data_IF_609365652776
#
_entry.id   IF_609365652776
#
_cell.length_a   1.000
_cell.length_b   1.000
_cell.length_c   1.000
_cell.angle_alpha   90.00
_cell.angle_beta   90.00
_cell.angle_gamma   90.00
#
_symmetry.space_group_name_H-M   'P 1'
#
loop_
_entity.id
_entity.type
_entity.pdbx_description
1 polymer ?
#
# COMPACT_ATOMS: atom_id res chain seq x y z
N UNK A 1 -2.81 42.09 18.75
CA UNK A 1 -3.83 41.10 18.17
C UNK A 1 -3.14 40.64 17.40
N UNK A 2 -3.63 38.94 16.96
CA UNK A 2 -3.31 37.98 16.50
C UNK A 2 -1.97 37.69 16.31
N UNK A 3 -1.74 35.97 16.61
CA UNK A 3 -2.64 35.35 15.88
C UNK A 3 -2.72 33.82 16.79
N UNK A 4 -4.12 33.76 17.14
CA UNK A 4 -4.90 32.31 17.63
C UNK A 4 -5.06 31.77 16.33
N UNK A 5 -4.29 31.22 14.87
CA UNK A 5 -4.73 30.84 13.83
C UNK A 5 -4.52 28.92 14.14
N UNK A 6 -3.40 29.09 15.16
CA UNK A 6 -3.12 27.64 15.01
C UNK A 6 -4.22 26.56 15.81
N UNK A 7 -4.97 26.76 16.27
CA UNK A 7 -6.26 25.27 17.03
C UNK A 7 -6.75 25.38 16.14
N UNK A 8 -7.30 26.33 15.08
CA UNK A 8 -8.42 25.86 13.82
C UNK A 8 -7.78 25.34 12.55
N UNK A 9 -7.04 24.87 12.06
CA UNK A 9 -6.29 24.96 10.94
C UNK A 9 -6.69 22.89 12.04
N UNK A 10 -6.10 22.67 12.80
CA UNK A 10 -6.12 21.27 13.53
C UNK A 10 -7.13 21.21 13.55
N UNK A 11 -8.23 21.54 14.29
CA UNK A 11 -9.18 21.04 13.93
C UNK A 11 -10.34 20.64 13.46
N UNK A 12 -9.98 21.58 12.05
CA UNK A 12 -10.61 21.22 10.93
C UNK A 12 -10.07 20.50 10.24
N UNK A 13 -9.01 19.72 10.02
CA UNK A 13 -8.06 18.71 10.01
C UNK A 13 -8.19 17.50 10.89
N UNK A 14 -8.62 17.45 11.69
CA UNK A 14 -9.47 16.33 12.62
C UNK A 14 -10.64 15.69 12.58
N UNK A 15 -11.24 16.65 12.33
CA UNK A 15 -12.84 16.56 11.79
C UNK A 15 -13.01 15.95 10.49
N UNK A 16 -12.49 16.29 9.26
CA UNK A 16 -11.98 16.28 8.33
C UNK A 16 -11.91 14.57 8.13
N UNK A 17 -10.82 13.96 8.83
CA UNK A 17 -10.22 13.22 9.19
C UNK A 17 -10.90 11.81 9.49
N UNK A 18 -11.94 12.27 10.58
CA UNK A 18 -12.66 11.42 11.39
C UNK A 18 -14.66 11.56 10.80
N UNK A 19 -14.84 12.65 9.63
CA UNK A 19 -15.82 11.95 8.69
C UNK A 19 -15.46 10.98 7.58
N UNK A 20 -14.41 10.95 7.03
CA UNK A 20 -13.56 10.15 6.02
C UNK A 20 -13.29 9.09 6.77
N UNK A 21 -12.74 8.68 7.91
CA UNK A 21 -12.89 7.38 8.38
C UNK A 21 -14.34 6.74 8.37
N UNK A 22 -15.26 7.37 9.40
CA UNK A 22 -16.58 6.72 9.30
C UNK A 22 -17.41 6.76 8.04
N UNK A 23 -17.05 7.54 7.08
CA UNK A 23 -17.64 6.82 5.86
C UNK A 23 -17.17 6.14 4.89
N UNK A 24 -15.81 6.01 5.06
CA UNK A 24 -14.93 4.62 4.31
C UNK A 24 -15.90 3.36 5.15
N UNK A 25 -16.01 3.48 7.01
CA UNK A 25 -15.53 2.28 7.58
C UNK A 25 -17.72 1.73 7.25
N UNK A 26 -18.47 3.08 7.03
CA UNK A 26 -20.13 2.02 6.95
C UNK A 26 -19.95 1.67 6.02
N UNK A 27 -19.09 2.31 4.82
CA UNK A 27 -18.76 1.57 2.96
C UNK A 27 -18.66 0.14 2.74
N UNK A 28 -17.87 -0.31 3.71
CA UNK A 28 -16.93 -1.76 4.05
C UNK A 28 -18.55 -2.90 5.03
N UNK A 29 -19.55 -1.92 5.58
CA UNK A 29 -20.14 -2.73 6.59
C UNK A 29 -21.54 -2.65 5.96
N UNK A 30 -21.80 -1.83 4.88
CA UNK A 30 -23.03 -2.11 3.98
C UNK A 30 -22.43 -3.02 2.49
N UNK A 31 -21.13 -3.60 2.47
CA UNK A 31 -21.04 -3.94 1.37
C UNK A 31 -21.13 -5.30 2.06
N UNK A 32 -20.16 -5.77 3.17
CA UNK A 32 -19.82 -6.60 2.98
C UNK A 32 -20.06 -7.28 4.56
N UNK A 33 -20.90 -6.73 5.22
CA UNK A 33 -21.63 -6.78 6.28
C UNK A 33 -23.06 -6.35 6.75
N UNK A 34 -23.95 -6.75 5.57
CA UNK A 34 -25.08 -5.37 5.27
C UNK A 34 -26.44 -6.28 6.53
N UNK A 35 -26.12 -7.24 7.50
CA UNK A 35 -26.81 -7.82 8.38
C UNK A 35 -26.92 -7.59 9.61
N UNK A 36 -25.10 -6.61 9.96
CA UNK A 36 -24.85 -6.37 11.00
C UNK A 36 -23.49 -7.79 11.65
N UNK A 37 -22.60 -7.74 12.26
CA UNK A 37 -22.03 -9.07 12.89
C UNK A 37 -21.54 -8.34 14.29
N UNK A 38 -20.68 -9.23 14.84
CA UNK A 38 -19.83 -8.63 15.78
C UNK A 38 -18.42 -8.52 15.69
N UNK A 39 -17.86 -8.70 14.78
CA UNK A 39 -16.56 -8.67 14.11
C UNK A 39 -16.29 -7.35 13.87
N UNK A 40 -16.91 -6.14 14.00
CA UNK A 40 -16.58 -4.79 13.55
C UNK A 40 -15.24 -4.28 14.84
N UNK A 41 -14.61 -3.64 14.17
CA UNK A 41 -13.43 -2.99 14.85
C UNK A 41 -13.90 -1.41 14.63
N UNK A 42 -14.92 -0.21 15.18
CA UNK A 42 -15.36 0.37 14.61
C UNK A 42 -14.59 1.96 15.27
N UNK A 43 -13.32 1.42 15.50
CA UNK A 43 -12.24 2.58 16.13
C UNK A 43 -11.49 2.38 15.04
N UNK A 44 -10.56 3.49 14.69
CA UNK A 44 -9.24 3.55 13.50
C UNK A 44 -7.98 2.87 14.64
N UNK A 45 -7.68 3.74 15.59
CA UNK A 45 -5.86 3.11 15.89
C UNK A 45 -5.72 2.16 17.19
N UNK A 46 -5.06 1.36 17.18
CA UNK A 46 -4.91 0.25 18.20
C UNK A 46 -3.79 0.69 18.97
N UNK A 47 -4.66 1.03 20.42
CA UNK A 47 -4.13 1.81 21.56
C UNK A 47 -4.56 0.86 23.22
N UNK A 48 -3.60 1.02 23.92
CA UNK A 48 -4.42 0.71 25.05
C UNK A 48 -5.76 1.37 25.61
N UNK A 49 -6.58 2.37 25.21
CA UNK A 49 -7.86 2.47 25.04
C UNK A 49 -8.61 1.97 24.34
N UNK A 50 -8.55 1.77 23.22
CA UNK A 50 -9.30 1.03 21.96
C UNK A 50 -9.04 -0.38 21.75
N UNK A 51 -7.89 -1.04 22.27
CA UNK A 51 -7.89 -2.36 22.26
C UNK A 51 -8.73 -3.49 22.98
N UNK A 52 -9.71 -3.18 23.92
CA UNK A 52 -10.83 -3.96 24.26
C UNK A 52 -12.07 -3.54 23.40
N UNK A 53 -11.96 -3.23 22.56
CA UNK A 53 -12.69 -2.93 20.99
C UNK A 53 -12.69 -4.10 20.06
N UNK A 54 -11.16 -4.37 20.52
CA UNK A 54 -10.96 -5.11 19.39
C UNK A 54 -11.36 -6.33 18.86
N UNK A 55 -11.65 -7.02 17.60
CA UNK A 55 -12.97 -8.23 17.90
C UNK A 55 -11.85 -9.41 17.96
N UNK A 56 -12.07 -10.49 18.52
CA UNK A 56 -11.86 -11.78 18.42
C UNK A 56 -12.60 -12.81 17.41
N UNK A 57 -11.96 -12.29 16.29
CA UNK A 57 -12.64 -12.78 14.95
C UNK A 57 -11.33 -13.58 14.40
N UNK A 58 -11.97 -14.46 13.31
CA UNK A 58 -10.89 -14.71 11.82
C UNK A 58 -11.13 -13.54 10.68
N UNK A 59 -12.61 -13.56 10.79
CA UNK A 59 -12.69 -12.02 9.64
C UNK A 59 -13.28 -11.32 10.67
N UNK A 60 -12.59 -9.99 10.67
CA UNK A 60 -12.46 -8.71 10.94
C UNK A 60 -13.20 -7.21 10.17
N UNK A 61 -14.26 -6.68 10.64
CA UNK A 61 -14.67 -5.35 9.17
C UNK A 61 -14.00 -4.15 9.92
N UNK A 62 -13.10 -3.25 9.30
CA UNK A 62 -12.73 -2.08 9.98
C UNK A 62 -11.04 -1.20 9.06
N UNK A 63 -10.71 0.14 9.46
CA UNK A 63 -9.75 0.41 9.02
C UNK A 63 -8.63 0.30 10.43
N UNK A 64 -7.65 -0.15 10.30
CA UNK A 64 -6.45 -0.25 10.89
C UNK A 64 -5.75 0.58 10.86
N UNK A 65 -4.81 1.83 11.79
CA UNK A 65 -4.54 2.45 12.00
C UNK A 65 -3.49 2.00 13.35
N UNK A 66 -2.13 2.31 12.66
CA UNK A 66 -0.77 1.87 13.64
C UNK A 66 -0.18 3.32 13.56
N UNK A 67 0.24 4.02 14.44
CA UNK A 67 0.69 5.57 14.08
C UNK A 67 1.73 5.86 15.73
N UNK A 68 2.37 6.40 16.12
CA UNK A 68 2.78 7.49 16.88
C UNK A 68 2.14 7.39 18.34
N UNK A 69 0.65 7.18 18.10
CA UNK A 69 -0.10 6.99 19.65
C UNK A 69 0.15 5.34 19.82
N UNK A 70 0.21 4.25 19.10
CA UNK A 70 0.32 3.27 19.53
C UNK A 70 1.26 2.65 20.14
N UNK A 71 0.49 2.19 21.93
CA UNK A 71 1.34 1.85 22.85
C UNK A 71 2.16 0.97 22.95
N UNK A 72 1.77 -0.05 22.04
CA UNK A 72 1.76 -1.82 22.00
C UNK A 72 3.55 -1.86 21.45
N UNK A 73 4.00 -2.53 21.66
CA UNK A 73 5.49 -3.44 20.68
C UNK A 73 4.84 -4.32 19.88
N UNK A 74 5.67 -4.77 19.16
CA UNK A 74 5.44 -5.74 17.66
C UNK A 74 4.80 -6.94 18.21
N UNK A 75 5.54 -7.24 19.60
CA UNK A 75 4.83 -8.75 19.95
C UNK A 75 3.59 -8.74 20.97
N UNK A 76 2.95 -7.65 21.51
CA UNK A 76 1.69 -7.65 22.22
C UNK A 76 0.87 -7.51 20.53
N UNK A 77 1.26 -6.13 19.33
CA UNK A 77 0.16 -6.34 18.61
C UNK A 77 0.11 -7.55 17.40
N UNK A 78 1.11 -8.16 17.54
CA UNK A 78 1.08 -9.78 17.23
C UNK A 78 0.07 -10.52 18.02
N UNK A 79 -0.19 -10.71 18.94
CA UNK A 79 -0.81 -11.53 19.77
C UNK A 79 -2.74 -10.78 19.72
N UNK A 80 -2.62 -9.81 19.24
CA UNK A 80 -3.93 -9.03 19.12
C UNK A 80 -4.50 -9.15 17.90
N UNK A 81 -3.53 -9.46 16.50
CA UNK A 81 -4.03 -10.02 15.52
C UNK A 81 -4.15 -11.45 15.11
N UNK A 82 -3.36 -12.54 16.45
CA UNK A 82 -3.37 -13.60 16.62
C UNK A 82 -4.41 -15.07 15.96
N UNK A 83 -5.52 -13.99 15.71
CA UNK A 83 -6.81 -14.93 15.22
C UNK A 83 -6.79 -14.56 14.22
N UNK A 84 -7.04 -13.05 13.49
CA UNK A 84 -7.61 -12.10 12.46
C UNK A 84 -6.97 -13.10 11.04
N UNK A 85 -7.57 -13.90 10.39
CA UNK A 85 -7.05 -14.34 9.09
C UNK A 85 -7.10 -13.24 7.98
N UNK A 86 -8.57 -12.72 8.22
CA UNK A 86 -8.90 -12.00 7.11
C UNK A 86 -9.76 -10.65 7.51
N UNK A 87 -9.51 -9.38 6.60
CA UNK A 87 -9.39 -8.31 7.01
C UNK A 87 -10.30 -7.88 5.94
N UNK A 88 -11.56 -7.08 6.12
CA UNK A 88 -12.50 -6.35 5.42
C UNK A 88 -12.41 -4.76 5.74
N UNK A 89 -11.37 -4.00 4.65
CA UNK A 89 -11.06 -2.94 5.22
C UNK A 89 -9.70 -2.65 4.93
N UNK A 90 -9.02 -1.60 5.86
CA UNK A 90 -8.08 -1.03 4.76
C UNK A 90 -6.75 -0.70 6.17
N UNK A 91 -5.69 -1.02 6.04
CA UNK A 91 -4.32 -0.73 6.71
C UNK A 91 -3.30 0.37 6.60
N UNK A 92 -3.21 1.25 6.99
CA UNK A 92 -2.54 2.52 7.96
C UNK A 92 -1.35 2.50 8.69
N UNK A 93 -0.26 2.22 8.18
CA UNK A 93 1.07 2.35 9.25
C UNK A 93 1.77 3.35 9.01
N UNK A 94 1.57 4.51 9.48
CA UNK A 94 2.58 5.77 9.42
C UNK A 94 2.58 6.60 10.94
N UNK A 95 3.72 7.23 10.72
CA UNK A 95 5.14 7.66 11.77
C UNK A 95 4.78 6.63 12.76
N UNK A 96 5.51 5.54 12.93
CA UNK A 96 5.49 4.35 13.87
C UNK A 96 6.58 4.20 14.25
N UNK A 97 6.78 3.68 15.06
CA UNK A 97 8.37 3.17 16.14
C UNK A 97 8.50 1.67 15.59
N UNK A 98 7.58 1.19 14.75
CA UNK A 98 8.16 -0.44 14.57
C UNK A 98 8.84 -0.29 13.32
N UNK A 99 9.54 -1.71 13.72
CA UNK A 99 10.76 -2.21 12.84
C UNK A 99 10.33 -2.78 12.02
N UNK A 100 9.24 -3.77 11.87
CA UNK A 100 8.71 -4.75 11.32
C UNK A 100 7.39 -4.47 10.64
N UNK A 101 6.65 -5.35 10.10
CA UNK A 101 5.04 -5.46 9.67
C UNK A 101 4.81 -7.02 10.28
N UNK A 102 5.22 -7.95 10.74
CA UNK A 102 5.13 -9.11 11.62
C UNK A 102 4.19 -9.02 11.99
N UNK A 103 3.22 -7.90 12.44
CA UNK A 103 1.82 -8.16 13.42
C UNK A 103 1.22 -8.80 12.50
N UNK A 104 1.19 -8.29 11.30
CA UNK A 104 0.37 -9.07 9.74
C UNK A 104 0.35 -10.27 9.98
N UNK A 105 0.62 -11.32 10.56
CA UNK A 105 1.09 -12.80 10.70
C UNK A 105 0.05 -13.74 10.99
N UNK A 106 -0.26 -14.07 10.08
CA UNK A 106 -1.27 -15.13 9.71
C UNK A 106 -1.02 -16.69 10.41
N UNK A 107 -0.28 -17.00 10.27
CA UNK A 107 0.92 -18.55 10.48
C UNK A 107 1.50 -18.02 8.95
N UNK A 108 2.81 -19.21 9.20
CA UNK A 108 3.56 -19.29 7.96
C UNK A 108 2.90 -20.49 6.91
N UNK A 109 1.70 -20.41 7.09
CA UNK A 109 1.47 -21.32 5.23
C UNK A 109 -0.05 -21.03 5.11
N UNK A 110 -0.33 -19.73 5.92
CA UNK A 110 -1.80 -19.14 5.93
C UNK A 110 -1.51 -18.31 5.27
N UNK A 111 -2.55 -17.37 3.75
CA UNK A 111 -2.12 -16.10 3.76
C UNK A 111 -3.28 -15.21 4.10
N UNK A 112 -2.89 -13.91 4.44
CA UNK A 112 -3.44 -12.94 4.84
C UNK A 112 -4.56 -12.79 3.71
N UNK A 113 -5.95 -12.97 3.82
CA UNK A 113 -6.89 -11.94 2.79
C UNK A 113 -7.23 -10.57 3.60
N UNK A 114 -6.88 -9.75 2.46
CA UNK A 114 -6.91 -8.19 2.62
C UNK A 114 -7.83 -7.88 1.80
N UNK A 115 -9.21 -7.62 1.99
CA UNK A 115 -10.74 -7.01 1.10
C UNK A 115 -10.61 -5.46 0.96
N UNK A 116 -9.13 -4.58 0.06
CA UNK A 116 -8.45 -3.29 0.38
C UNK A 116 -9.04 -2.22 -0.30
N UNK A 117 -10.47 -2.96 -1.35
CA UNK A 117 -11.19 -2.07 -2.62
C UNK A 117 -11.63 -0.45 -1.64
N UNK A 118 -12.21 -0.36 -0.55
CA UNK A 118 -12.59 1.00 -0.32
C UNK A 118 -11.36 1.95 0.66
N UNK A 119 -10.27 1.53 1.04
CA UNK A 119 -9.51 2.00 1.87
C UNK A 119 -8.25 1.85 1.23
N UNK A 120 -7.57 0.72 1.34
CA UNK A 120 -6.14 0.48 0.64
C UNK A 120 -5.28 0.23 1.53
N UNK A 121 -3.78 0.32 1.13
CA UNK A 121 -2.66 -0.18 2.26
C UNK A 121 -1.44 1.24 2.35
N UNK A 122 -1.31 1.24 3.27
CA UNK A 122 -0.67 2.54 3.19
C UNK A 122 0.47 2.42 4.73
N UNK A 123 2.09 2.26 4.27
CA UNK A 123 2.99 2.10 4.87
C UNK A 123 3.63 3.29 4.15
N UNK A 124 3.52 4.48 5.51
CA UNK A 124 4.14 5.73 4.86
C UNK A 124 4.97 6.62 6.25
N UNK A 125 6.23 6.87 6.11
CA UNK A 125 6.80 7.92 6.91
C UNK A 125 7.21 7.03 8.52
N UNK A 126 7.79 5.69 7.99
CA UNK A 126 8.43 4.92 9.10
C UNK A 126 9.76 5.00 9.05
N UNK A 127 10.59 5.33 9.82
CA UNK A 127 11.60 5.86 10.23
C UNK A 127 12.31 4.89 10.63
N UNK A 128 11.94 3.60 11.06
CA UNK A 128 12.39 2.55 11.88
C UNK A 128 12.15 1.56 10.65
N UNK A 129 11.33 1.81 10.35
CA UNK A 129 10.99 -0.09 9.56
C UNK A 129 11.79 -0.30 8.71
N UNK A 130 11.92 -1.55 8.42
CA UNK A 130 13.34 -2.46 7.51
C UNK A 130 12.48 -3.48 7.18
N UNK A 131 11.61 -4.25 7.52
CA UNK A 131 11.10 -5.44 7.24
C UNK A 131 9.70 -5.67 7.06
N UNK A 132 9.40 -5.47 5.95
CA UNK A 132 7.77 -5.27 5.43
C UNK A 132 7.98 -7.07 4.54
N UNK A 133 8.32 -8.43 4.90
CA UNK A 133 8.15 -9.28 4.38
C UNK A 133 6.83 -10.21 4.21
N UNK A 134 5.82 -9.93 5.44
CA UNK A 134 4.52 -10.38 5.20
C UNK A 134 3.82 -10.19 4.36
N UNK A 135 4.29 -8.47 3.61
CA UNK A 135 3.17 -8.28 2.53
C UNK A 135 3.28 -9.15 1.32
N UNK A 136 4.08 -10.16 1.11
CA UNK A 136 4.04 -11.35 0.77
C UNK A 136 3.34 -12.27 0.67
N UNK A 137 2.29 -12.25 1.94
CA UNK A 137 1.89 -13.29 2.59
C UNK A 137 0.43 -12.65 2.42
N UNK A 138 0.41 -11.32 1.96
CA UNK A 138 -1.07 -10.79 1.45
C UNK A 138 -1.89 -11.59 0.32
N UNK A 139 -3.18 -12.09 0.53
CA UNK A 139 -3.68 -12.29 -0.82
C UNK A 139 -4.61 -10.83 -0.58
N UNK A 140 -4.51 -10.15 -1.81
CA UNK A 140 -5.05 -8.64 -1.85
C UNK A 140 -6.48 -9.04 -2.50
N UNK A 141 -7.71 -9.03 -2.24
CA UNK A 141 -8.83 -9.15 -2.67
C UNK A 141 -9.18 -8.02 -3.48
N UNK A 142 -9.57 -7.46 -4.57
CA UNK A 142 -10.07 -5.79 -4.89
C UNK A 142 -11.40 -6.76 -5.39
N UNK A 143 -12.29 -5.53 -5.17
CA UNK A 143 -13.94 -5.86 -6.16
C UNK A 143 -13.66 -5.63 -7.41
N UNK A 144 -14.92 -6.52 -8.33
CA UNK A 144 -14.97 -6.76 -9.40
C UNK A 144 -15.36 -5.39 -10.22
N UNK A 145 -15.39 -4.48 -9.65
CA UNK A 145 -15.88 -3.05 -10.24
C UNK A 145 -14.31 -2.05 -10.71
N UNK A 146 -13.58 -2.12 -9.91
CA UNK A 146 -12.45 -1.40 -9.98
C UNK A 146 -10.78 -2.10 -10.18
N UNK A 147 -11.03 -3.48 -9.55
CA UNK A 147 -9.91 -4.36 -9.27
C UNK A 147 -8.31 -3.93 -8.82
N UNK A 148 -8.83 -2.80 -8.03
CA UNK A 148 -7.74 -2.56 -7.66
C UNK A 148 -7.24 -1.80 -6.30
N UNK A 149 -6.83 -2.62 -5.45
CA UNK A 149 -6.31 -2.19 -4.03
C UNK A 149 -5.15 -0.80 -4.12
N UNK A 150 -5.89 0.42 -3.76
CA UNK A 150 -4.47 1.04 -3.62
C UNK A 150 -3.25 0.83 -2.45
N UNK A 151 -2.52 0.79 -2.97
CA UNK A 151 -0.97 -0.07 -2.03
C UNK A 151 0.01 1.53 -2.12
N UNK A 152 -0.14 2.11 -1.07
CA UNK A 152 1.31 3.24 -0.83
C UNK A 152 2.48 2.48 0.24
N UNK A 153 3.26 2.52 -0.14
CA UNK A 153 4.69 2.47 0.67
C UNK A 153 5.78 3.62 -0.15
N UNK A 154 5.71 4.76 1.29
CA UNK A 154 6.68 5.70 0.88
C UNK A 154 7.32 6.78 2.20
N UNK A 155 8.28 6.58 1.99
CA UNK A 155 9.33 7.50 3.05
C UNK A 155 9.69 6.71 4.14
N UNK A 156 9.56 5.62 3.40
CA UNK A 156 10.23 4.83 4.98
C UNK A 156 11.53 4.33 4.08
N UNK A 157 12.39 5.28 4.95
CA UNK A 157 14.09 5.37 4.71
C UNK A 157 15.02 3.97 5.06
N UNK A 158 14.64 2.96 5.84
CA UNK A 158 15.22 1.71 6.12
C UNK A 158 14.57 0.70 5.12
N UNK A 159 13.67 0.86 4.67
CA UNK A 159 12.93 -0.25 4.16
C UNK A 159 13.01 -0.81 2.96
N UNK A 160 13.61 -2.04 2.23
CA UNK A 160 14.08 -2.39 1.27
C UNK A 160 12.60 -3.65 0.55
N UNK A 161 11.95 -2.55 -0.78
CA UNK A 161 11.06 -2.94 -1.08
C UNK A 161 11.18 -3.92 -2.37
N UNK A 162 12.70 -4.06 -3.27
CA UNK A 162 12.91 -4.46 -4.20
C UNK A 162 12.44 -6.39 -3.78
N UNK A 163 12.26 -6.88 -2.75
CA UNK A 163 12.29 -8.73 -2.62
C UNK A 163 10.52 -8.42 -2.32
N UNK A 164 9.92 -7.62 -2.01
CA UNK A 164 8.70 -7.33 -1.42
C UNK A 164 7.48 -7.21 -3.20
N UNK A 165 8.39 -6.26 -3.88
CA UNK A 165 7.38 -5.81 -5.05
C UNK A 165 7.49 -7.14 -6.06
N UNK A 166 8.38 -8.09 -6.14
CA UNK A 166 8.74 -9.58 -6.76
C UNK A 166 7.35 -10.22 -6.62
N UNK A 167 6.79 -10.44 -5.35
CA UNK A 167 5.67 -11.18 -5.30
C UNK A 167 4.80 -10.99 -6.19
N UNK A 168 4.25 -12.26 -6.46
CA UNK A 168 3.09 -11.99 -7.67
C UNK A 168 1.87 -11.06 -7.23
N UNK A 169 1.47 -11.78 -5.95
CA UNK A 169 0.44 -10.68 -5.27
C UNK A 169 0.41 -9.41 -5.11
N UNK A 170 1.75 -8.73 -5.36
CA UNK A 170 1.85 -7.31 -5.75
C UNK A 170 2.54 -6.78 -6.83
N UNK A 171 2.52 -7.76 -7.47
CA UNK A 171 3.18 -7.29 -8.94
C UNK A 171 2.24 -7.09 -10.11
N UNK A 172 0.62 -7.61 -10.12
CA UNK A 172 -0.22 -7.76 -10.62
C UNK A 172 -1.84 -7.32 -10.19
N UNK A 173 -2.08 -7.20 -9.34
CA UNK A 173 -3.11 -6.54 -9.30
C UNK A 173 -3.35 -4.99 -8.10
N UNK A 174 -2.67 -4.46 -8.20
CA UNK A 174 -2.17 -3.21 -7.69
C UNK A 174 -1.56 -1.89 -7.99
N UNK A 175 -2.26 -0.60 -7.55
CA UNK A 175 -2.23 0.72 -8.11
C UNK A 175 -0.87 0.59 -7.08
N UNK A 176 0.65 0.46 -7.10
CA UNK A 176 1.34 0.62 -6.31
C UNK A 176 2.28 1.76 -6.38
N UNK A 177 2.26 2.50 -5.79
CA UNK A 177 2.88 3.58 -5.02
C UNK A 177 4.42 3.53 -3.99
N UNK A 178 5.12 3.82 -4.73
CA UNK A 178 6.79 3.05 -3.67
C UNK A 178 7.51 3.90 -4.14
N UNK A 179 7.73 4.81 -3.37
CA UNK A 179 8.93 6.34 -3.17
C UNK A 179 9.49 6.52 -1.60
N UNK A 180 10.61 7.17 -2.22
CA UNK A 180 11.26 7.55 -0.39
C UNK A 180 11.76 6.32 0.71
N UNK A 181 11.80 5.12 -0.51
CA UNK A 181 12.50 3.86 0.74
C UNK A 181 13.83 3.89 0.28
N UNK A 182 14.72 2.40 1.18
CA UNK A 182 15.91 2.32 1.01
C UNK A 182 16.57 1.85 -0.27
N UNK A 183 15.47 1.21 -1.00
CA UNK A 183 15.04 0.72 -2.28
C UNK A 183 13.95 0.52 -2.90
N UNK A 184 13.27 1.01 -3.74
CA UNK A 184 12.40 1.17 -4.73
C UNK A 184 11.80 -0.08 -5.14
N UNK A 185 10.37 0.03 -5.72
CA UNK A 185 10.37 -1.25 -6.49
C UNK A 185 10.83 -0.99 -7.98
N UNK A 186 12.48 -1.22 -7.86
CA UNK A 186 13.27 -0.92 -9.35
C UNK A 186 14.48 -1.80 -9.24
N UNK A 187 14.45 -1.91 -10.50
CA UNK A 187 15.89 -3.16 -11.29
C UNK A 187 16.21 -3.95 -10.07
N UNK A 188 16.39 -5.20 -10.56
CA UNK A 188 17.22 -6.02 -9.90
C UNK A 188 17.66 -6.76 -11.42
N UNK A 189 19.46 -7.09 -11.39
CA UNK A 189 20.56 -7.62 -12.37
C UNK A 189 20.41 -9.05 -11.50
N UNK A 190 19.80 -10.15 -11.53
CA UNK A 190 20.89 -11.34 -11.02
C UNK A 190 21.40 -11.98 -12.06
N UNK A 191 22.86 -12.27 -11.54
CA UNK A 191 24.05 -12.86 -12.36
C UNK A 191 23.55 -14.46 -11.38
N UNK A 192 23.09 -15.43 -12.33
CA UNK A 192 22.82 -16.42 -12.25
C UNK A 192 21.72 -17.08 -11.18
N UNK A 193 20.58 -17.11 -11.45
CA UNK A 193 19.86 -18.86 -11.36
C UNK A 193 19.19 -19.14 -11.88
N UNK A 194 19.32 -20.48 -12.19
CA UNK A 194 18.42 -21.47 -13.48
C UNK A 194 16.64 -21.61 -13.33
N UNK A 195 16.06 -20.55 -12.86
CA UNK A 195 14.67 -20.45 -12.94
C UNK A 195 14.13 -18.97 -13.67
N UNK A 196 13.55 -19.37 -15.38
CA UNK A 196 13.25 -18.55 -15.81
C UNK A 196 12.63 -17.51 -15.72
N UNK A 197 12.36 -16.90 -14.60
CA UNK A 197 11.39 -15.61 -14.72
C UNK A 197 12.41 -14.74 -14.67
N UNK A 198 11.85 -13.98 -15.91
CA UNK A 198 12.62 -12.94 -16.70
C UNK A 198 12.65 -11.80 -15.51
N UNK A 199 14.21 -11.41 -15.32
CA UNK A 199 14.90 -10.19 -14.85
C UNK A 199 13.31 -9.11 -15.27
N UNK A 200 12.84 -8.56 -14.16
CA UNK A 200 12.31 -7.65 -14.12
C UNK A 200 12.49 -6.26 -13.26
N UNK A 201 12.89 -5.48 -14.04
CA UNK A 201 12.71 -3.63 -13.31
C UNK A 201 11.35 -3.38 -13.53
N UNK A 202 11.09 -2.90 -12.86
CA UNK A 202 9.89 -1.90 -12.57
C UNK A 202 10.50 -0.33 -12.71
N UNK A 203 9.81 0.20 -13.22
CA UNK A 203 9.35 1.73 -12.95
C UNK A 203 7.63 2.39 -12.89
N UNK A 204 7.56 3.38 -12.27
CA UNK A 204 6.98 4.10 -11.46
C UNK A 204 6.37 5.04 -13.14
N UNK A 205 5.00 4.48 -13.68
CA UNK A 205 4.88 4.93 -15.13
C UNK A 205 4.08 6.18 -15.17
N UNK A 206 3.29 6.48 -13.73
CA UNK A 206 2.90 8.10 -13.55
C UNK A 206 4.04 9.18 -13.17
N UNK A 207 4.91 8.93 -13.06
CA UNK A 207 6.51 9.56 -12.56
C UNK A 207 7.35 10.04 -14.12
N UNK A 208 6.76 9.46 -15.43
CA UNK A 208 7.34 10.05 -15.94
C UNK A 208 7.11 11.83 -16.64
N UNK A 209 8.58 11.90 -17.08
CA UNK A 209 8.82 13.41 -17.33
C UNK A 209 10.26 13.53 -18.13
N UNK A 210 10.49 14.99 -18.45
CA UNK A 210 11.24 14.89 -19.66
C UNK A 210 12.71 14.58 -18.78
N UNK A 211 12.91 14.43 -17.35
CA UNK A 211 14.15 14.10 -16.52
C UNK A 211 14.01 12.82 -15.97
N UNK A 212 12.99 12.01 -15.95
CA UNK A 212 13.28 10.67 -15.50
C UNK A 212 13.02 9.77 -16.72
N UNK A 213 12.78 10.56 -17.89
CA UNK A 213 12.24 9.39 -18.80
C UNK A 213 13.49 8.07 -19.59
N UNK A 214 14.48 8.85 -19.39
CA UNK A 214 16.06 8.23 -19.68
C UNK A 214 16.07 7.11 -18.66
N UNK A 215 15.29 7.07 -17.45
CA UNK A 215 15.49 5.95 -16.85
C UNK A 215 14.92 4.23 -16.86
N UNK A 216 13.78 5.02 -17.80
CA UNK A 216 12.58 3.70 -18.38
C UNK A 216 13.60 2.50 -19.39
N UNK A 217 14.58 3.32 -19.96
CA UNK A 217 15.30 2.23 -20.77
C UNK A 217 16.10 0.68 -19.79
N UNK A 218 16.16 1.09 -18.80
CA UNK A 218 16.25 -0.01 -17.80
C UNK A 218 15.43 -0.79 -17.15
N UNK A 219 13.92 -0.42 -17.51
CA UNK A 219 12.78 -1.17 -17.07
C UNK A 219 12.12 -1.90 -18.03
N UNK A 220 11.42 -3.12 -17.64
CA UNK A 220 10.75 -4.01 -18.31
C UNK A 220 9.18 -3.82 -17.87
N UNK A 221 8.82 -3.43 -16.90
CA UNK A 221 7.51 -3.45 -16.06
C UNK A 221 7.19 -1.96 -16.09
N UNK A 222 5.88 -1.37 -15.99
CA UNK A 222 5.77 -0.23 -15.70
C UNK A 222 4.18 -0.38 -13.99
N UNK A 223 4.64 0.22 -13.23
CA UNK A 223 3.26 0.59 -12.26
C UNK A 223 2.89 1.54 -12.53
N UNK A 224 1.10 1.53 -11.97
CA UNK A 224 0.94 2.24 -12.81
C UNK A 224 0.58 3.32 -13.70
N UNK A 225 0.56 2.58 -14.67
CA UNK A 225 0.10 2.50 -16.13
C UNK A 225 1.52 2.97 -16.80
N UNK A 226 0.95 3.83 -17.71
CA UNK A 226 1.95 4.39 -18.53
C UNK A 226 1.67 6.05 -19.51
N UNK A 227 1.86 6.65 -18.39
CA UNK A 227 1.30 7.96 -18.46
C UNK A 227 2.23 9.44 -18.58
N UNK A 228 2.05 9.86 -19.57
CA UNK A 228 3.22 11.45 -19.50
C UNK A 228 2.61 12.27 -20.91
N UNK A 229 2.87 13.23 -20.89
CA UNK A 229 2.15 14.45 -22.12
C UNK A 229 3.47 15.14 -22.39
N UNK A 230 3.51 15.90 -23.85
CA UNK A 230 4.71 16.72 -24.35
C UNK A 230 5.91 16.33 -24.32
N UNK A 231 6.23 14.88 -24.62
CA UNK A 231 7.31 14.35 -24.64
C UNK A 231 7.86 13.64 -25.65
N UNK A 232 8.82 14.01 -26.44
CA UNK A 232 9.49 13.68 -27.72
C UNK A 232 10.18 12.27 -27.62
N UNK A 233 10.87 11.61 -28.83
CA UNK A 233 11.48 10.90 -28.73
C UNK A 233 11.10 9.32 -27.31
N UNK A 234 10.06 9.35 -27.34
CA UNK A 234 9.52 8.06 -26.21
C UNK A 234 10.31 6.83 -26.58
N UNK A 235 10.09 6.36 -27.51
CA UNK A 235 10.24 5.45 -27.93
C UNK A 235 11.46 4.47 -27.73
N UNK A 236 12.33 4.91 -27.97
CA UNK A 236 13.72 4.50 -27.75
C UNK A 236 13.71 4.27 -25.93
N UNK A 237 13.55 4.97 -25.54
CA UNK A 237 13.54 5.06 -24.10
C UNK A 237 12.23 3.79 -23.18
N UNK A 238 11.16 3.54 -23.88
CA UNK A 238 10.58 1.93 -23.75
C UNK A 238 10.53 1.59 -24.19
N UNK A 239 11.86 0.79 -25.46
CA UNK A 239 11.90 -0.31 -25.93
C UNK A 239 11.96 -1.82 -25.22
N UNK A 240 11.97 -1.29 -24.05
CA UNK A 240 12.22 -2.68 -23.22
C UNK A 240 11.47 -2.97 -22.47
N UNK A 241 10.16 -1.92 -22.34
CA UNK A 241 8.84 -2.30 -21.96
C UNK A 241 7.87 -3.86 -22.18
N UNK A 242 7.72 -4.72 -21.13
CA UNK A 242 6.48 -5.89 -21.79
C UNK A 242 5.70 -5.75 -21.60
N UNK A 243 5.68 -5.45 -20.02
CA UNK A 243 4.18 -5.24 -19.20
C UNK A 243 4.21 -3.76 -18.67
N UNK A 244 2.58 -3.36 -19.14
CA UNK A 244 2.23 -1.91 -18.19
C UNK A 244 0.96 -2.73 -16.99
N UNK A 245 1.26 -2.38 -16.20
CA UNK A 245 -0.09 -2.71 -14.99
C UNK A 245 -0.35 -1.17 -14.53
N UNK A 246 -1.61 -1.09 -14.91
CA UNK A 246 -2.47 0.11 -14.53
C UNK A 246 -2.89 0.95 -16.55
N UNK A 247 -3.50 2.08 -15.90
CA UNK A 247 -3.85 2.83 -17.67
C UNK A 247 -2.68 3.79 -18.10
N UNK A 248 -3.05 3.75 -19.34
CA UNK A 248 -2.07 4.05 -20.47
C UNK A 248 -2.85 5.39 -20.47
N UNK A 249 -2.27 6.44 -20.53
CA UNK A 249 -2.26 8.11 -20.80
C UNK A 249 -1.03 8.50 -21.65
N UNK A 250 -1.58 8.31 -22.58
CA UNK A 250 -0.22 9.65 -23.86
C UNK A 250 -1.07 10.48 -24.32
N UNK A 251 -0.60 11.88 -24.05
CA UNK A 251 -0.71 13.08 -24.57
C UNK A 251 0.12 13.58 -25.45
N UNK A 252 -0.08 14.78 -26.50
CA UNK A 252 0.62 15.30 -27.34
C UNK A 252 1.94 14.92 -27.34
N UNK A 253 2.35 13.48 -27.54
CA UNK A 253 3.49 12.75 -27.95
C UNK A 253 3.61 12.28 -29.11
N UNK A 254 5.25 12.33 -29.81
CA UNK A 254 5.18 11.65 -31.25
C UNK A 254 5.43 10.41 -31.15
N UNK A 255 4.67 9.74 -30.58
CA UNK A 255 4.63 7.97 -31.05
C UNK A 255 3.46 8.11 -31.86
N UNK A 256 4.08 7.56 -32.79
CA UNK A 256 3.50 7.03 -33.96
C UNK A 256 3.17 5.54 -34.14
N UNK A 257 1.76 5.11 -34.45
CA UNK A 257 1.08 3.31 -34.75
C UNK A 257 2.71 3.09 -35.64
#
# INVERSE_FOLDING_TARGET
MNSLVFPIICILLFRNSLATFDDDLQTILDFYDPKGTKCVFNQSEITSKTIDFFPKCQKVYGLIIINSNTDFSLAQLSKVFENMTALYGGIKVENSNLTSLSFLTVFMFTKFDLYCETYGVFIENNRYLNDAQQLKSINQIAGEATKECKFRVENNPKLNMEDVCRYYGLASTTVLEASGNKKECGITFFPNNHLQYNRSSGCQGNQINTTSISEFKKCTTTYNGLQFSNISDVSSHLSKIDFINGPINIQNSDIQN
#
